data_IF_393899848401
#
_entry.id   IF_393899848401
#
_cell.length_a   1.000
_cell.length_b   1.000
_cell.length_c   1.000
_cell.angle_alpha   90.00
_cell.angle_beta   90.00
_cell.angle_gamma   90.00
#
_symmetry.space_group_name_H-M   'P 1'
#
loop_
_entity.id
_entity.type
_entity.pdbx_description
1 polymer ?
#
# COMPACT_ATOMS: atom_id res chain seq x y z
N UNK A 1 9.08 5.88 30.77
CA UNK A 1 9.35 4.40 29.63
C UNK A 1 9.25 4.14 28.32
N UNK A 2 10.34 3.11 27.70
CA UNK A 2 10.22 3.16 26.37
C UNK A 2 8.60 2.65 25.60
N UNK A 3 7.98 3.45 24.87
CA UNK A 3 6.88 3.19 24.17
C UNK A 3 7.56 2.87 22.38
N UNK A 4 6.76 1.66 21.67
CA UNK A 4 6.57 1.70 20.26
C UNK A 4 5.46 1.85 19.72
N UNK A 5 5.20 2.10 18.46
CA UNK A 5 4.16 2.41 17.40
C UNK A 5 4.45 1.68 16.28
N UNK A 6 3.08 0.18 16.46
CA UNK A 6 3.31 -0.38 15.29
C UNK A 6 1.97 0.21 14.53
N UNK A 7 2.55 0.12 13.49
CA UNK A 7 1.26 0.61 12.20
C UNK A 7 0.72 -1.35 11.12
N UNK A 8 -0.43 -1.18 11.20
CA UNK A 8 -0.83 -2.15 9.98
C UNK A 8 -1.46 -1.52 9.29
N UNK A 9 -1.11 -1.19 7.83
CA UNK A 9 -1.67 -0.73 6.65
C UNK A 9 -2.62 -2.36 6.38
N UNK A 10 -4.44 -2.24 6.51
CA UNK A 10 -4.95 -3.09 6.26
C UNK A 10 -5.78 -2.90 5.09
N UNK A 11 -6.71 -3.58 3.94
CA UNK A 11 -6.81 -3.11 2.94
C UNK A 11 -8.75 -2.92 3.99
N UNK A 12 -9.07 -2.35 4.81
CA UNK A 12 -10.67 -2.10 5.28
C UNK A 12 -10.22 -0.95 5.79
N UNK A 13 -9.03 -0.62 6.71
CA UNK A 13 -8.40 0.10 8.19
C UNK A 13 -6.83 -0.11 8.24
N UNK A 14 -6.89 1.14 8.96
CA UNK A 14 -5.28 1.16 9.60
C UNK A 14 -5.54 0.74 10.94
N UNK A 15 -4.59 -0.05 11.35
CA UNK A 15 -4.93 -0.79 13.01
C UNK A 15 -3.50 0.15 13.59
N UNK A 16 -3.39 0.97 14.67
CA UNK A 16 -2.48 1.41 15.15
C UNK A 16 -2.40 0.46 16.87
N UNK A 17 -0.98 0.32 17.00
CA UNK A 17 -0.90 -0.53 18.26
C UNK A 17 0.28 0.50 18.98
N UNK A 18 0.29 0.47 20.53
CA UNK A 18 0.86 1.20 21.44
C UNK A 18 1.57 0.03 21.92
N UNK A 19 2.83 -0.52 22.35
CA UNK A 19 3.30 -0.89 23.22
C UNK A 19 4.52 -0.45 23.75
N UNK A 20 5.27 -1.50 25.25
CA UNK A 20 6.44 -0.87 25.35
C UNK A 20 6.93 -1.65 25.44
N UNK A 21 8.35 -1.85 25.79
CA UNK A 21 9.54 -2.55 25.64
C UNK A 21 9.98 -3.88 26.40
N UNK A 22 8.81 -4.20 26.68
CA UNK A 22 8.63 -5.61 27.61
C UNK A 22 7.12 -6.46 26.35
N UNK A 23 6.76 -5.43 25.42
CA UNK A 23 5.72 -6.61 24.21
C UNK A 23 4.25 -6.26 24.79
N UNK A 24 4.32 -5.80 26.02
CA UNK A 24 2.62 -5.09 26.27
C UNK A 24 2.01 -4.00 25.79
N UNK A 25 0.82 -4.39 25.16
CA UNK A 25 0.25 -3.73 24.54
C UNK A 25 -0.51 -2.47 25.82
N UNK A 26 -0.52 -1.42 25.58
CA UNK A 26 -1.00 -0.52 25.73
C UNK A 26 -2.20 0.43 25.17
N UNK A 27 -2.14 0.46 24.16
CA UNK A 27 -3.47 0.51 23.05
C UNK A 27 -3.50 0.21 22.13
N UNK A 28 -4.54 0.52 21.69
CA UNK A 28 -4.57 0.22 20.20
C UNK A 28 -5.81 0.89 19.77
N UNK A 29 -5.50 1.49 18.07
CA UNK A 29 -6.55 2.17 17.10
C UNK A 29 -6.84 1.67 15.92
N UNK A 30 -8.08 1.87 15.55
CA UNK A 30 -8.33 1.10 14.11
C UNK A 30 -9.40 2.49 13.90
N UNK A 31 -8.47 2.64 11.99
CA UNK A 31 -9.13 3.87 11.75
C UNK A 31 -9.31 3.33 10.36
N UNK A 32 -11.31 2.92 9.73
CA UNK A 32 -11.42 2.82 8.46
C UNK A 32 -11.72 3.66 7.31
N UNK A 33 -11.23 3.38 6.40
CA UNK A 33 -11.57 4.03 4.83
C UNK A 33 -12.32 3.52 4.04
N UNK A 34 -12.60 3.81 2.64
CA UNK A 34 -13.58 3.30 1.97
C UNK A 34 -12.67 2.66 1.03
N UNK A 35 -13.38 1.47 0.43
CA UNK A 35 -12.59 1.10 -0.68
C UNK A 35 -13.92 1.04 -1.90
N UNK A 36 -12.89 1.34 -3.01
CA UNK A 36 -13.66 1.83 -4.15
C UNK A 36 -13.94 0.62 -5.36
N UNK A 37 -14.66 0.22 -6.06
CA UNK A 37 -15.08 -0.61 -6.62
C UNK A 37 -15.70 -0.47 -8.37
N UNK A 38 -14.88 0.57 -8.79
CA UNK A 38 -15.32 1.77 -10.26
C UNK A 38 -15.73 0.57 -11.36
N UNK A 39 -15.47 -0.85 -11.53
CA UNK A 39 -15.68 -1.96 -12.71
C UNK A 39 -15.90 -3.18 -11.28
N UNK A 40 -16.58 -4.11 -12.02
CA UNK A 40 -16.71 -5.44 -11.60
C UNK A 40 -15.02 -5.81 -11.61
N UNK A 41 -14.94 -6.54 -10.62
CA UNK A 41 -13.49 -7.14 -10.61
C UNK A 41 -12.06 -6.02 -10.36
N UNK A 42 -12.41 -5.00 -10.29
CA UNK A 42 -11.70 -3.36 -10.27
C UNK A 42 -11.49 -3.05 -8.34
N UNK A 43 -10.77 -3.14 -7.76
CA UNK A 43 -10.43 -2.49 -6.53
C UNK A 43 -9.23 -1.59 -6.58
N UNK A 44 -9.41 -0.64 -5.59
CA UNK A 44 -8.75 0.75 -5.32
C UNK A 44 -9.25 1.37 -4.20
N UNK A 45 -8.33 2.00 -4.06
CA UNK A 45 -8.20 3.14 -2.75
C UNK A 45 -7.74 4.63 -3.16
N UNK A 46 -8.08 5.79 -2.17
CA UNK A 46 -6.66 6.58 -2.54
C UNK A 46 -6.03 6.26 -1.68
N UNK A 47 -4.51 6.75 -1.32
CA UNK A 47 -3.57 6.79 -0.42
C UNK A 47 -3.77 7.78 0.49
N UNK A 48 -4.55 8.72 0.10
CA UNK A 48 -4.82 9.98 1.05
C UNK A 48 -5.34 9.41 2.26
N UNK A 49 -6.41 8.62 2.08
CA UNK A 49 -7.36 8.10 3.46
C UNK A 49 -6.42 7.52 4.73
N UNK A 50 -5.14 6.47 3.83
CA UNK A 50 -4.56 5.45 4.31
C UNK A 50 -3.61 6.77 5.25
N UNK A 51 -3.01 8.03 4.73
CA UNK A 51 -2.32 9.04 5.40
C UNK A 51 -3.22 9.38 6.50
N UNK A 52 -4.48 10.16 5.99
CA UNK A 52 -5.04 10.42 7.19
C UNK A 52 -5.74 9.79 8.40
N UNK A 53 -5.70 8.22 7.97
CA UNK A 53 -6.10 6.86 9.11
C UNK A 53 -4.92 7.25 10.42
N UNK A 54 -3.56 7.30 9.62
CA UNK A 54 -2.40 7.50 10.54
C UNK A 54 -2.41 8.60 11.29
N UNK A 55 -2.73 9.74 10.27
CA UNK A 55 -2.39 11.04 11.54
C UNK A 55 -3.19 11.16 12.45
N UNK A 56 -4.24 10.80 12.05
CA UNK A 56 -5.49 11.10 13.12
C UNK A 56 -5.36 9.87 14.20
N UNK A 57 -4.61 8.76 13.56
CA UNK A 57 -4.92 7.68 14.52
C UNK A 57 -3.41 7.66 15.40
N UNK A 58 -2.63 8.29 15.30
CA UNK A 58 -1.33 8.36 16.34
C UNK A 58 -1.84 9.30 17.41
N UNK A 59 -2.32 10.51 17.18
CA UNK A 59 -2.88 11.64 18.42
C UNK A 59 -3.83 10.87 19.31
N UNK A 60 -4.18 9.77 18.48
CA UNK A 60 -5.69 8.86 19.66
C UNK A 60 -4.80 7.85 20.20
N UNK A 61 -4.48 7.04 19.35
CA UNK A 61 -3.14 6.14 20.01
C UNK A 61 -2.51 6.38 21.47
N UNK A 62 -1.59 7.86 21.59
CA UNK A 62 -1.68 8.56 22.61
C UNK A 62 -1.54 9.23 23.26
N UNK A 63 -3.38 9.48 23.62
CA UNK A 63 -3.83 9.51 24.47
C UNK A 63 -4.01 9.22 25.89
N UNK A 64 -3.14 9.96 27.18
CA UNK A 64 -2.91 9.29 28.45
C UNK A 64 -1.26 9.19 28.62
N UNK A 65 -0.56 9.01 27.30
CA UNK A 65 0.90 8.83 27.23
C UNK A 65 1.72 9.80 26.62
N UNK A 66 2.97 10.13 27.60
CA UNK A 66 3.91 10.99 26.78
C UNK A 66 4.46 10.66 25.36
N UNK A 67 4.26 11.51 23.94
CA UNK A 67 4.98 11.35 22.90
C UNK A 67 6.41 11.14 22.73
N UNK A 68 7.17 12.27 23.73
CA UNK A 68 8.28 11.83 23.89
C UNK A 68 9.14 10.66 24.61
N UNK A 69 7.97 9.66 25.29
CA UNK A 69 8.10 8.17 25.30
C UNK A 69 8.35 7.58 23.84
N UNK A 70 8.20 7.73 22.91
CA UNK A 70 7.91 6.76 21.70
C UNK A 70 9.58 6.68 21.32
N UNK A 71 9.89 5.54 21.14
CA UNK A 71 11.25 5.34 21.23
C UNK A 71 11.55 4.83 19.74
N UNK A 72 10.68 4.42 18.90
CA UNK A 72 10.34 3.95 17.30
C UNK A 72 9.05 3.69 16.81
N UNK A 73 8.96 3.88 15.82
CA UNK A 73 7.54 3.57 14.62
C UNK A 73 8.33 2.50 13.53
N UNK A 74 7.22 1.24 13.49
CA UNK A 74 7.43 0.21 12.22
C UNK A 74 6.04 0.59 11.98
N UNK A 75 6.23 0.02 10.11
CA UNK A 75 4.49 0.26 9.51
C UNK A 75 4.76 -0.92 9.03
N UNK A 76 4.36 -1.39 8.79
CA UNK A 76 3.64 -2.92 7.56
C UNK A 76 2.20 -2.99 7.33
N UNK A 77 1.79 -3.98 6.45
CA UNK A 77 0.65 -3.86 6.47
C UNK A 77 0.57 -4.38 4.66
N UNK A 78 -0.94 -4.11 3.68
CA UNK A 78 -1.37 -4.37 2.46
C UNK A 78 0.26 -4.36 1.22
N UNK A 79 0.71 -5.45 0.79
CA UNK A 79 1.49 -5.39 -0.14
C UNK A 79 0.96 -5.50 -1.74
N UNK A 80 1.64 -5.89 -2.77
CA UNK A 80 1.47 -5.55 -4.02
C UNK A 80 0.77 -4.88 -4.69
N UNK A 81 -0.08 -3.95 -4.08
CA UNK A 81 -0.63 -2.37 -4.06
C UNK A 81 0.17 -1.44 -5.36
N UNK A 82 -0.31 -1.19 -6.40
CA UNK A 82 0.49 0.48 -7.11
C UNK A 82 0.06 1.55 -6.23
N UNK A 83 1.14 2.19 -5.82
CA UNK A 83 0.67 3.30 -5.67
C UNK A 83 1.76 4.34 -6.23
N UNK A 84 1.38 5.10 -7.11
CA UNK A 84 2.27 6.11 -8.20
C UNK A 84 2.41 7.54 -8.03
N UNK A 85 3.44 8.13 -7.42
CA UNK A 85 3.70 9.51 -7.41
C UNK A 85 4.36 10.42 -8.53
N UNK A 86 4.38 11.51 -8.89
CA UNK A 86 4.99 12.72 -9.72
C UNK A 86 6.26 13.10 -8.48
N UNK A 87 6.83 14.11 -9.94
CA UNK A 87 7.66 14.52 -9.36
C UNK A 87 7.96 15.37 -7.76
N UNK A 88 6.95 16.02 -7.65
CA UNK A 88 6.31 16.78 -6.36
C UNK A 88 5.90 15.55 -5.60
N UNK A 89 6.29 14.38 -5.43
CA UNK A 89 5.16 13.30 -4.44
C UNK A 89 3.94 13.52 -4.67
N UNK A 90 3.17 14.09 -5.42
CA UNK A 90 1.73 14.22 -5.44
C UNK A 90 1.16 12.55 -5.76
N UNK A 91 0.36 12.16 -5.16
CA UNK A 91 -0.79 10.65 -5.74
C UNK A 91 -0.94 10.86 -7.25
N UNK A 92 -0.88 10.37 -8.13
CA UNK A 92 -1.70 10.85 -9.19
C UNK A 92 -2.65 10.18 -9.80
N UNK A 93 -3.01 9.08 -9.08
CA UNK A 93 -4.09 8.56 -9.00
C UNK A 93 -4.75 7.44 -8.00
N UNK A 94 -5.79 7.03 -7.73
CA UNK A 94 -6.10 5.98 -6.90
C UNK A 94 -5.22 4.85 -7.15
N UNK A 95 -4.80 4.24 -6.39
CA UNK A 95 -3.27 2.72 -6.03
C UNK A 95 -4.56 1.63 -6.46
N UNK A 96 -4.16 0.83 -7.09
CA UNK A 96 -4.42 -0.23 -7.58
C UNK A 96 -4.13 -1.35 -6.97
N UNK A 97 -5.28 -2.22 -5.98
CA UNK A 97 -5.18 -2.70 -4.87
C UNK A 97 -4.68 -4.37 -4.93
N UNK A 98 -4.23 -5.06 -4.50
CA UNK A 98 -3.78 -6.13 -4.41
C UNK A 98 -4.92 -7.48 -4.79
N UNK A 99 -6.17 -7.45 -4.59
CA UNK A 99 -7.01 -7.73 -4.91
C UNK A 99 -7.82 -7.40 -6.57
N UNK A 100 -7.19 -6.61 -7.07
CA UNK A 100 -7.45 -6.21 -8.67
C UNK A 100 -7.52 -6.66 -9.37
N UNK A 101 -8.50 -7.24 -10.14
CA UNK A 101 -8.33 -8.41 -11.44
C UNK A 101 -8.34 -7.70 -12.83
N UNK A 102 -7.86 -6.02 -12.94
CA UNK A 102 -8.02 -5.39 -13.77
C UNK A 102 -6.98 -6.14 -15.11
N UNK A 103 -6.00 -6.42 -14.40
CA UNK A 103 -4.50 -6.53 -15.60
C UNK A 103 -4.22 -8.24 -15.99
N UNK A 104 -5.54 -8.97 -16.20
CA UNK A 104 -5.44 -10.46 -16.73
C UNK A 104 -4.44 -10.10 -18.40
N UNK A 105 -4.99 -9.26 -19.12
CA UNK A 105 -4.14 -9.48 -20.30
C UNK A 105 -2.32 -9.21 -20.40
N UNK A 106 -2.27 -8.37 -19.29
CA UNK A 106 -0.74 -8.02 -18.86
C UNK A 106 -0.21 -9.22 -18.34
N UNK A 107 -0.89 -10.00 -17.54
CA UNK A 107 -0.35 -11.26 -16.85
C UNK A 107 -0.20 -12.35 -18.03
N UNK A 108 -1.18 -12.34 -18.92
CA UNK A 108 -1.01 -13.34 -19.89
C UNK A 108 0.38 -12.96 -20.88
N UNK A 109 0.44 -11.27 -21.04
CA UNK A 109 1.52 -11.25 -21.60
C UNK A 109 3.07 -11.52 -20.99
N UNK A 110 2.73 -11.22 -19.84
CA UNK A 110 4.12 -11.41 -19.29
C UNK A 110 4.92 -13.28 -19.22
N UNK A 111 3.54 -13.77 -18.99
CA UNK A 111 4.00 -15.73 -18.64
C UNK A 111 3.99 -16.22 -19.83
N UNK A 112 3.38 -15.96 -21.07
CA UNK A 112 3.09 -16.47 -22.33
C UNK A 112 3.83 -15.94 -22.91
N UNK A 113 3.90 -14.29 -23.30
CA UNK A 113 5.18 -13.47 -24.40
C UNK A 113 6.73 -13.61 -23.94
N UNK A 114 6.91 -12.95 -22.60
CA UNK A 114 8.17 -13.22 -22.22
C UNK A 114 8.58 -13.88 -21.51
N UNK A 115 7.76 -15.22 -21.19
CA UNK A 115 7.77 -16.55 -20.23
C UNK A 115 8.36 -16.82 -19.17
N UNK A 116 7.12 -17.62 -18.91
CA UNK A 116 7.29 -17.30 -17.42
C UNK A 116 8.96 -17.97 -16.59
N UNK A 117 9.51 -18.80 -17.54
CA UNK A 117 11.18 -19.08 -17.22
C UNK A 117 12.05 -18.15 -16.98
N UNK A 118 11.94 -16.77 -17.63
CA UNK A 118 12.21 -15.49 -17.91
C UNK A 118 12.38 -14.75 -16.90
N UNK A 119 10.76 -14.79 -16.67
CA UNK A 119 10.19 -13.90 -15.74
C UNK A 119 10.39 -14.33 -13.87
N UNK A 120 10.17 -15.46 -13.95
CA UNK A 120 10.67 -15.98 -12.42
C UNK A 120 12.49 -16.06 -12.56
N UNK A 121 13.52 -16.13 -13.22
CA UNK A 121 14.93 -15.64 -12.83
C UNK A 121 15.36 -14.43 -12.95
N UNK A 122 14.60 -13.47 -13.43
CA UNK A 122 14.56 -12.06 -12.84
C UNK A 122 13.69 -11.65 -11.73
N UNK A 123 12.64 -12.32 -11.10
CA UNK A 123 11.92 -11.58 -10.42
C UNK A 123 11.34 -13.05 -9.22
N UNK A 124 11.89 -13.93 -9.14
CA UNK A 124 11.22 -15.08 -8.17
C UNK A 124 10.13 -15.63 -8.54
N UNK A 125 8.82 -15.03 -9.49
CA UNK A 125 8.11 -15.68 -9.64
C UNK A 125 7.33 -15.55 -11.07
N UNK A 126 6.03 -16.34 -10.80
CA UNK A 126 5.80 -15.63 -11.85
C UNK A 126 4.49 -13.95 -12.22
N UNK A 127 3.86 -13.94 -13.18
CA UNK A 127 3.19 -12.73 -12.87
C UNK A 127 1.31 -13.33 -12.80
N UNK A 128 1.05 -12.34 -11.40
CA UNK A 128 -0.16 -12.71 -11.18
C UNK A 128 -1.05 -10.92 -11.17
N UNK A 129 -2.63 -11.23 -11.42
CA UNK A 129 -2.73 -9.99 -11.50
C UNK A 129 -2.90 -9.75 -10.28
N UNK A 130 -2.98 -9.66 -8.97
CA UNK A 130 -2.56 -9.07 -7.50
C UNK A 130 -1.10 -8.29 -7.61
N UNK A 131 -0.24 -8.86 -8.38
CA UNK A 131 0.74 -8.44 -8.07
C UNK A 131 1.52 -6.76 -9.21
N UNK A 132 2.06 -6.02 -9.04
CA UNK A 132 2.80 -4.61 -9.00
C UNK A 132 2.47 -4.57 -10.80
N UNK A 133 3.91 -5.45 -10.96
CA UNK A 133 4.39 -5.72 -12.46
C UNK A 133 3.13 -5.63 -13.38
N UNK A 134 2.31 -5.92 -13.53
CA UNK A 134 1.32 -6.05 -14.27
C UNK A 134 0.46 -4.99 -14.35
N UNK A 135 0.07 -4.17 -12.90
CA UNK A 135 -0.36 -2.76 -12.87
C UNK A 135 -0.14 -1.82 -13.79
N UNK A 136 1.05 -2.10 -13.23
CA UNK A 136 2.65 -0.56 -14.47
C UNK A 136 2.08 -0.73 -15.71
N UNK A 137 2.16 -2.41 -16.40
CA UNK A 137 2.13 -2.52 -17.86
C UNK A 137 0.11 -1.92 -18.26
N UNK A 138 -0.21 -2.30 -17.07
CA UNK A 138 -1.68 -1.46 -17.22
C UNK A 138 -2.02 -0.34 -17.70
N UNK A 139 -1.34 0.29 -16.63
CA UNK A 139 -1.48 2.12 -16.22
C UNK A 139 -0.61 2.13 -17.95
N UNK A 140 0.31 1.60 -18.16
CA UNK A 140 1.14 2.60 -19.51
C UNK A 140 0.31 2.18 -20.74
N UNK A 141 -0.94 1.41 -21.02
CA UNK A 141 -1.51 1.25 -22.51
C UNK A 141 -2.76 1.86 -21.74
N UNK A 142 -3.48 1.57 -20.41
CA UNK A 142 -4.88 2.38 -20.35
C UNK A 142 -4.98 3.96 -20.15
N UNK A 143 -3.64 4.06 -19.46
CA UNK A 143 -3.62 5.78 -18.98
C UNK A 143 -2.12 6.16 -19.11
N UNK A 144 -2.03 6.17 -19.92
CA UNK A 144 -0.19 6.60 -20.85
C UNK A 144 0.14 8.19 -20.61
N UNK A 145 -1.03 9.10 -20.21
CA UNK A 145 -0.99 10.12 -19.90
C UNK A 145 -0.74 10.56 -17.86
N UNK A 146 -0.93 9.45 -17.63
CA UNK A 146 -0.53 9.19 -15.83
C UNK A 146 0.79 8.48 -15.99
N UNK A 147 0.86 7.00 -16.51
CA UNK A 147 1.98 6.64 -16.85
C UNK A 147 3.50 7.40 -16.82
N UNK A 148 3.28 8.52 -18.00
CA UNK A 148 4.16 9.94 -18.50
C UNK A 148 4.68 10.57 -17.59
N UNK A 149 3.83 10.62 -16.10
CA UNK A 149 3.89 11.57 -15.05
C UNK A 149 4.37 10.89 -13.66
N UNK A 150 4.68 9.34 -14.08
CA UNK A 150 5.66 8.61 -12.87
C UNK A 150 6.87 9.14 -12.62
N UNK A 151 7.12 9.50 -11.40
CA UNK A 151 8.52 9.62 -10.60
C UNK A 151 8.82 8.84 -9.63
N UNK A 152 7.93 7.97 -8.94
CA UNK A 152 7.86 7.11 -8.30
C UNK A 152 6.77 5.70 -7.91
N UNK A 153 7.59 4.55 -7.82
CA UNK A 153 6.77 3.69 -7.79
C UNK A 153 6.68 3.02 -6.16
N UNK A 154 5.78 2.77 -5.68
CA UNK A 154 5.58 2.17 -3.92
C UNK A 154 4.33 1.17 -3.57
N UNK A 155 4.47 0.20 -2.81
CA UNK A 155 3.61 -0.33 -2.32
C UNK A 155 2.70 0.34 -1.04
N UNK A 156 1.75 -0.29 -1.25
CA UNK A 156 0.94 0.46 -0.13
C UNK A 156 1.32 0.84 1.08
N UNK A 157 2.08 0.16 2.09
CA UNK A 157 3.25 0.04 2.83
C UNK A 157 4.12 1.03 2.98
N UNK A 158 4.62 1.23 1.55
CA UNK A 158 6.12 2.12 1.52
C UNK A 158 5.23 3.69 1.42
N UNK A 159 4.11 3.91 1.03
CA UNK A 159 3.59 5.25 1.19
C UNK A 159 3.47 5.58 2.34
N UNK A 160 3.24 4.62 3.53
CA UNK A 160 3.11 5.56 5.20
C UNK A 160 4.25 5.45 5.55
N UNK A 161 5.49 4.70 5.18
CA UNK A 161 6.77 4.92 6.03
C UNK A 161 7.85 6.23 5.30
#
# INVERSE_FOLDING_TARGET
MKLYIGIDLGTSATKLLLMDAAGQIKNVVSKEYPLEFPQPGWSQQDPADWRRAVMEGIPELLKGFDGAEVAGIGAGGQMHGLVVLDEKDNVIRPAILWNDGRTAKQVDYLNNVIGKDKLSALTANSAFAGFTAPKILWMRENEPENCAKIAKIMLPKDYIN
#
